data_IF_211466359535
#
_entry.id   IF_211466359535
#
_cell.length_a   1.000
_cell.length_b   1.000
_cell.length_c   1.000
_cell.angle_alpha   90.00
_cell.angle_beta   90.00
_cell.angle_gamma   90.00
#
_symmetry.space_group_name_H-M   'P 1'
#
loop_
_entity.id
_entity.type
_entity.pdbx_description
1 polymer ?
#
# COMPACT_ATOMS: atom_id res chain seq x y z
N UNK A 1 11.24 14.90 -1.09
CA UNK A 1 10.73 15.23 0.33
C UNK A 1 9.86 13.94 0.39
N UNK A 2 9.80 13.59 1.75
CA UNK A 2 8.82 12.26 2.72
C UNK A 2 7.82 13.01 3.16
N UNK A 3 6.78 12.84 2.89
CA UNK A 3 5.51 13.00 3.79
C UNK A 3 4.38 11.52 4.01
N UNK A 4 3.93 11.45 5.06
CA UNK A 4 3.23 10.48 5.64
C UNK A 4 1.77 10.77 4.85
N UNK A 5 1.28 9.60 4.04
CA UNK A 5 0.17 10.01 3.59
C UNK A 5 -1.18 8.58 4.19
N UNK A 6 -1.94 9.12 5.33
CA UNK A 6 -2.28 7.94 6.36
C UNK A 6 -4.24 7.82 4.85
N UNK A 7 -4.82 6.68 4.77
CA UNK A 7 -5.53 6.03 3.84
C UNK A 7 -6.74 5.36 5.11
N UNK A 8 -8.00 5.28 4.78
CA UNK A 8 -8.67 4.38 5.76
C UNK A 8 -9.56 3.43 4.72
N UNK A 9 -9.04 2.23 5.15
CA UNK A 9 -9.05 1.13 4.21
C UNK A 9 -10.29 0.26 5.10
N UNK A 10 -11.30 -0.05 4.41
CA UNK A 10 -12.59 -0.71 4.80
C UNK A 10 -12.52 -2.06 3.66
N UNK A 11 -12.71 -3.18 4.93
CA UNK A 11 -12.65 -4.72 4.54
C UNK A 11 -14.47 -4.73 4.06
N UNK A 12 -14.51 -5.31 2.23
CA UNK A 12 -15.87 -5.21 1.62
C UNK A 12 -16.58 -6.71 2.23
N UNK A 13 -15.87 -7.47 2.93
CA UNK A 13 -16.99 -9.20 3.37
C UNK A 13 -17.03 -8.82 4.93
N UNK A 14 -16.36 -8.20 5.84
CA UNK A 14 -16.97 -8.21 7.11
C UNK A 14 -17.21 -6.66 7.82
N UNK A 15 -16.56 -5.44 6.88
CA UNK A 15 -16.91 -4.33 7.45
C UNK A 15 -15.97 -3.64 8.23
N UNK A 16 -14.99 -4.30 8.36
CA UNK A 16 -14.12 -3.78 9.54
C UNK A 16 -13.20 -2.40 8.58
N UNK A 17 -12.96 -1.25 9.34
CA UNK A 17 -11.98 -0.67 9.06
C UNK A 17 -10.73 -0.46 9.59
N UNK A 18 -10.01 0.05 9.07
CA UNK A 18 -8.62 0.28 9.21
C UNK A 18 -7.74 1.17 8.65
N UNK A 19 -6.82 2.22 9.40
CA UNK A 19 -6.08 2.90 8.68
C UNK A 19 -4.37 2.41 8.29
N UNK A 20 -4.42 2.76 7.35
CA UNK A 20 -3.01 1.88 7.01
C UNK A 20 -1.78 3.71 6.51
N UNK A 21 -0.69 3.82 6.61
CA UNK A 21 0.07 4.74 6.81
C UNK A 21 0.95 4.92 5.93
N UNK A 22 1.45 5.47 4.65
CA UNK A 22 2.16 5.53 3.26
C UNK A 22 2.74 6.77 3.52
N UNK A 23 4.06 6.32 3.00
CA UNK A 23 5.11 7.23 3.15
C UNK A 23 5.23 7.18 1.35
N UNK A 24 4.97 8.78 0.92
CA UNK A 24 5.31 9.02 -0.23
C UNK A 24 7.13 10.23 -0.20
N UNK A 25 7.63 9.56 -0.96
CA UNK A 25 8.95 10.29 -1.23
C UNK A 25 8.57 10.62 -2.58
N UNK A 26 8.52 12.11 -2.63
CA UNK A 26 8.49 12.74 -3.83
C UNK A 26 10.33 13.15 -4.40
N UNK A 27 10.76 12.55 -5.27
CA UNK A 27 12.25 13.02 -5.81
C UNK A 27 12.47 14.57 -6.22
N UNK A 28 13.79 14.94 -6.44
CA UNK A 28 14.08 16.29 -6.24
C UNK A 28 13.62 17.21 -7.77
N UNK A 29 12.98 16.55 -8.55
CA UNK A 29 12.37 17.15 -9.46
C UNK A 29 11.24 16.98 -9.55
N UNK A 30 10.48 16.66 -9.08
CA UNK A 30 8.73 16.00 -9.32
C UNK A 30 9.10 14.48 -10.27
N UNK A 31 9.60 14.03 -10.53
CA UNK A 31 9.97 12.77 -11.45
C UNK A 31 9.54 11.64 -10.47
N UNK A 32 8.65 11.26 -10.28
CA UNK A 32 8.19 9.85 -9.92
C UNK A 32 8.57 9.60 -8.38
N UNK A 33 7.49 9.86 -7.39
CA UNK A 33 7.81 9.94 -6.25
C UNK A 33 7.72 7.91 -5.86
N UNK A 34 8.61 7.46 -4.83
CA UNK A 34 8.10 6.07 -4.05
C UNK A 34 7.45 5.60 -3.21
N UNK A 35 6.22 5.38 -3.12
CA UNK A 35 5.15 5.14 -2.28
C UNK A 35 5.52 3.80 -1.85
N UNK A 36 5.80 4.00 -0.40
CA UNK A 36 6.05 2.49 0.47
C UNK A 36 4.88 2.34 1.58
N UNK A 37 4.66 1.40 2.21
CA UNK A 37 3.69 1.01 3.67
C UNK A 37 4.98 1.42 4.54
N UNK A 38 4.09 2.50 5.61
CA UNK A 38 4.96 2.68 6.70
C UNK A 38 4.48 1.73 7.42
N UNK A 39 2.93 1.84 7.98
CA UNK A 39 2.28 0.81 9.04
C UNK A 39 0.68 0.22 7.93
N UNK A 40 0.85 -1.07 8.44
CA UNK A 40 -0.39 -1.39 7.74
C UNK A 40 -1.41 -1.37 8.68
N UNK A 41 -1.91 -0.48 9.84
CA UNK A 41 -2.75 -0.67 10.83
C UNK A 41 -3.36 -2.38 11.64
N UNK A 42 -4.62 -2.24 11.38
CA UNK A 42 -4.63 -3.39 11.61
C UNK A 42 -5.08 -4.93 10.63
N UNK A 43 -4.21 -4.04 8.87
CA UNK A 43 -4.12 -5.61 8.08
C UNK A 43 -2.95 -6.35 8.15
N UNK A 44 -2.87 -7.53 7.77
CA UNK A 44 -2.15 -8.16 7.46
C UNK A 44 -1.12 -7.70 6.45
N UNK A 45 0.02 -7.36 6.26
CA UNK A 45 0.61 -7.04 5.29
C UNK A 45 1.44 -8.44 4.69
N UNK A 46 1.03 -8.73 3.26
CA UNK A 46 2.28 -9.90 2.31
C UNK A 46 2.68 -9.55 1.94
N UNK A 47 4.03 -8.67 1.83
CA UNK A 47 4.90 -8.06 0.98
C UNK A 47 5.48 -9.25 -0.39
N UNK A 48 5.14 -8.63 -1.46
CA UNK A 48 5.92 -9.91 -2.62
C UNK A 48 7.36 -9.32 -3.16
N UNK A 49 7.20 -8.12 -2.87
CA UNK A 49 9.20 -7.74 -3.20
C UNK A 49 9.58 -6.34 -2.04
N UNK A 50 10.90 -6.63 -1.72
CA UNK A 50 11.65 -5.25 -0.99
C UNK A 50 11.69 -4.53 -2.25
N UNK A 51 11.48 -3.27 -2.70
CA UNK A 51 11.20 -3.15 -3.60
C UNK A 51 10.88 -1.67 -3.25
N UNK A 52 11.77 -0.35 -3.73
CA UNK A 52 11.60 1.48 -3.03
C UNK A 52 9.70 1.77 -3.26
N UNK A 53 9.23 0.59 -4.29
CA UNK A 53 7.79 1.27 -3.85
C UNK A 53 6.89 -0.22 -3.37
N UNK A 54 6.04 -0.03 -2.92
CA UNK A 54 4.83 -1.19 -1.64
C UNK A 54 4.85 -2.73 -3.15
N UNK A 55 5.10 -3.43 -3.28
CA UNK A 55 4.01 -4.44 -3.93
C UNK A 55 4.10 -5.37 -3.24
N UNK A 56 2.63 -5.65 -2.72
CA UNK A 56 2.08 -6.68 -1.90
C UNK A 56 0.98 -6.52 -1.79
N UNK A 57 0.46 -6.90 -0.84
CA UNK A 57 -1.13 -7.20 -0.73
C UNK A 57 -1.70 -6.46 0.98
N UNK A 58 -2.98 -6.21 1.11
CA UNK A 58 -3.15 -6.08 2.42
C UNK A 58 -4.81 -7.04 2.78
N UNK A 59 -4.41 -7.68 3.70
CA UNK A 59 -5.74 -8.76 3.94
C UNK A 59 -6.08 -8.46 5.52
N UNK A 60 -7.39 -8.53 4.94
CA UNK A 60 -8.57 -8.63 6.40
C UNK A 60 -7.52 -9.51 7.76
N UNK A 61 -7.49 -9.37 8.71
CA UNK A 61 -7.40 -10.37 9.83
C UNK A 61 -8.18 -11.48 9.94
N UNK A 62 -9.41 -10.90 10.11
CA UNK A 62 -10.79 -11.60 10.63
C UNK A 62 -11.59 -12.14 9.20
N UNK A 63 -11.67 -11.96 8.46
CA UNK A 63 -12.16 -12.79 6.92
C UNK A 63 -11.09 -13.42 5.80
N UNK A 64 -9.77 -12.91 6.16
CA UNK A 64 -8.46 -13.36 5.15
C UNK A 64 -9.13 -12.61 3.51
N UNK A 65 -9.69 -11.92 3.47
CA UNK A 65 -10.04 -11.22 2.55
C UNK A 65 -8.67 -10.40 2.09
N UNK A 66 -8.38 -9.86 0.80
CA UNK A 66 -7.44 -9.23 0.04
C UNK A 66 -8.48 -7.71 0.38
N UNK A 67 -7.89 -6.84 1.19
CA UNK A 67 -8.63 -5.32 1.12
C UNK A 67 -7.94 -4.45 0.07
N UNK A 68 -6.57 -4.47 -0.19
CA UNK A 68 -5.66 -3.91 -1.18
C UNK A 68 -4.82 -3.97 -1.74
N UNK A 69 -4.13 -3.80 -3.05
CA UNK A 69 -3.25 -4.69 -4.02
C UNK A 69 -2.02 -3.71 -3.82
N UNK A 70 -1.38 -3.81 -4.18
CA UNK A 70 -0.11 -2.63 -5.44
C UNK A 70 -0.56 -2.65 -6.47
N UNK A 71 -0.57 -1.35 -6.97
CA UNK A 71 -0.97 -1.37 -8.61
C UNK A 71 -0.07 -1.98 -9.43
N UNK A 72 -0.64 -3.05 -9.95
CA UNK A 72 0.53 -3.45 -10.48
C UNK A 72 1.16 -2.80 -11.78
N UNK A 73 2.27 -2.45 -12.07
CA UNK A 73 2.85 -1.53 -12.77
C UNK A 73 2.68 -2.79 -14.01
N UNK A 74 1.72 -2.52 -14.80
CA UNK A 74 2.08 -3.52 -16.30
C UNK A 74 3.38 -2.34 -16.67
N UNK A 75 4.24 -3.45 -16.51
CA UNK A 75 5.50 -3.15 -17.65
C UNK A 75 4.94 -2.07 -18.59
N UNK A 76 4.98 -1.12 -19.22
CA UNK A 76 4.91 -0.54 -20.65
C UNK A 76 5.99 -0.72 -21.67
N UNK A 77 6.08 -2.17 -21.55
CA UNK A 77 6.58 -2.65 -23.07
C UNK A 77 6.00 -2.00 -23.87
N UNK A 78 6.62 -0.80 -24.86
CA UNK A 78 6.67 -0.19 -26.24
C UNK A 78 7.72 0.73 -26.28
#
# INVERSE_FOLDING_TARGET
MAFKEPEILACPSCGLSGAVTWVVDEGPDGAGGHRYLLEAGPWRNEPQESLPDWRGRLICPTCDVVVKRAPQTHEKEQ
#
